data_IF_075341046788
#
_entry.id   IF_075341046788
#
_cell.length_a   1.000
_cell.length_b   1.000
_cell.length_c   1.000
_cell.angle_alpha   90.00
_cell.angle_beta   90.00
_cell.angle_gamma   90.00
#
_symmetry.space_group_name_H-M   'P 1'
#
loop_
_entity.id
_entity.type
_entity.pdbx_description
1 polymer ?
#
# COMPACT_ATOMS: atom_id res chain seq x y z
N UNK A 1 -23.56 -18.26 30.95
CA UNK A 1 -23.02 -17.18 29.90
C UNK A 1 -22.27 -17.65 29.27
N UNK A 2 -22.82 -17.82 27.76
CA UNK A 2 -21.78 -18.03 27.27
C UNK A 2 -21.42 -17.06 26.24
N UNK A 3 -19.61 -16.86 26.15
CA UNK A 3 -18.97 -15.82 25.37
C UNK A 3 -20.41 -15.33 23.71
N UNK A 4 -20.49 -14.47 23.50
CA UNK A 4 -20.64 -13.96 22.21
C UNK A 4 -19.67 -14.38 21.48
N UNK A 5 -20.00 -14.92 20.46
CA UNK A 5 -19.23 -14.94 19.05
C UNK A 5 -18.64 -13.73 18.58
N UNK A 6 -17.14 -13.38 18.61
CA UNK A 6 -16.52 -12.22 18.21
C UNK A 6 -16.96 -12.69 16.51
N UNK A 7 -17.71 -11.08 15.82
CA UNK A 7 -17.88 -10.69 14.60
C UNK A 7 -16.89 -11.61 13.77
N UNK A 8 -16.88 -12.49 12.93
CA UNK A 8 -16.08 -13.02 11.70
C UNK A 8 -15.15 -12.13 11.00
N UNK A 9 -14.23 -12.47 11.13
CA UNK A 9 -12.85 -11.49 11.08
C UNK A 9 -12.91 -11.48 9.05
N UNK A 10 -13.15 -10.57 8.45
CA UNK A 10 -13.03 -10.53 7.27
C UNK A 10 -11.42 -11.22 6.54
N UNK A 11 -12.00 -12.63 6.21
CA UNK A 11 -10.98 -13.31 5.69
C UNK A 11 -10.67 -12.92 4.39
N UNK A 12 -9.51 -11.52 4.42
CA UNK A 12 -9.23 -11.70 3.06
C UNK A 12 -8.64 -12.67 2.20
N UNK A 13 -9.41 -12.79 1.21
CA UNK A 13 -9.18 -14.20 0.23
C UNK A 13 -7.88 -13.90 -0.54
N UNK A 14 -6.79 -14.98 -0.44
CA UNK A 14 -5.57 -14.75 -0.95
C UNK A 14 -5.66 -14.45 -2.30
N UNK A 15 -5.39 -13.21 -2.68
CA UNK A 15 -4.70 -12.57 -3.31
C UNK A 15 -4.65 -11.41 -2.39
N UNK A 16 -2.40 -11.45 -2.12
CA UNK A 16 -1.66 -10.89 -1.38
C UNK A 16 -1.86 -9.48 -0.97
N UNK A 17 -2.72 -9.27 0.51
CA UNK A 17 -3.21 -7.43 0.58
C UNK A 17 -2.03 -6.88 0.29
N UNK A 18 -2.41 -5.73 -1.14
CA UNK A 18 -1.03 -4.71 -0.65
C UNK A 18 -1.57 -3.20 -0.03
N UNK A 19 -0.50 -3.06 0.64
CA UNK A 19 -0.95 -1.39 0.85
C UNK A 19 -0.11 -0.28 0.60
N UNK A 20 -0.29 0.14 0.21
CA UNK A 20 0.66 1.64 -0.22
C UNK A 20 0.09 2.57 0.94
N UNK A 21 1.21 2.90 1.32
CA UNK A 21 1.55 4.35 2.64
C UNK A 21 1.70 6.04 1.79
N UNK A 22 0.44 6.64 1.49
CA UNK A 22 0.66 7.76 1.20
C UNK A 22 1.00 8.93 1.98
N UNK A 23 1.86 9.51 2.38
CA UNK A 23 2.36 10.88 3.09
C UNK A 23 1.75 11.67 2.97
N UNK A 24 1.84 12.70 4.59
CA UNK A 24 1.27 13.72 3.82
C UNK A 24 1.47 14.99 3.13
N UNK A 25 1.49 16.22 2.84
CA UNK A 25 1.99 17.21 2.07
C UNK A 25 3.54 17.77 2.96
N UNK A 26 4.54 18.30 1.85
CA UNK A 26 5.44 18.64 2.44
C UNK A 26 6.51 17.13 3.14
N UNK A 27 5.93 16.18 4.01
CA UNK A 27 6.82 14.91 3.89
C UNK A 27 7.39 14.00 3.13
N UNK A 28 8.18 13.53 3.21
CA UNK A 28 8.40 12.14 2.42
C UNK A 28 8.16 10.53 2.86
N UNK A 29 8.41 9.63 1.64
CA UNK A 29 8.20 8.16 2.20
C UNK A 29 9.15 7.67 3.34
N UNK A 30 10.38 8.90 3.92
CA UNK A 30 11.10 8.31 5.16
C UNK A 30 11.24 9.12 6.44
N UNK A 31 9.42 9.46 6.27
CA UNK A 31 9.14 10.25 7.67
C UNK A 31 8.75 9.19 8.28
N UNK A 32 9.38 9.54 9.78
CA UNK A 32 9.25 9.15 10.80
C UNK A 32 7.48 8.36 11.21
N UNK A 33 6.42 8.75 10.86
CA UNK A 33 5.39 8.16 10.61
C UNK A 33 5.35 6.95 9.32
N UNK A 34 5.58 7.55 8.48
CA UNK A 34 5.75 5.96 7.09
C UNK A 34 6.52 4.92 7.59
N UNK A 35 7.75 5.34 8.48
CA UNK A 35 8.35 3.95 9.10
C UNK A 35 8.10 2.98 10.56
N UNK A 36 7.58 4.09 11.01
CA UNK A 36 6.39 3.92 12.45
C UNK A 36 5.29 2.84 11.62
N UNK A 37 4.63 3.30 10.35
CA UNK A 37 3.62 2.22 10.04
C UNK A 37 4.15 1.11 9.26
N UNK A 38 5.36 1.57 8.42
CA UNK A 38 5.65 -0.08 7.77
C UNK A 38 6.16 -1.11 8.94
N UNK A 39 6.95 -0.53 9.86
CA UNK A 39 7.42 -1.60 11.30
C UNK A 39 6.30 -1.98 11.79
N UNK A 40 5.41 -1.36 12.67
CA UNK A 40 4.03 -2.26 12.76
C UNK A 40 3.27 -3.13 12.15
N UNK A 41 3.26 -2.98 10.81
CA UNK A 41 2.02 -3.73 10.02
C UNK A 41 3.37 -4.83 9.40
N UNK A 42 4.63 -4.82 9.44
CA UNK A 42 5.64 -6.04 8.90
C UNK A 42 5.72 -6.69 10.43
N UNK A 43 5.23 -6.30 11.66
CA UNK A 43 4.94 -7.49 12.70
C UNK A 43 3.70 -8.06 12.32
N UNK A 44 2.88 -8.00 11.41
CA UNK A 44 1.79 -8.71 11.22
C UNK A 44 1.67 -9.42 9.97
N UNK A 45 3.25 -9.20 9.03
CA UNK A 45 3.20 -9.89 8.47
C UNK A 45 2.76 -9.01 6.97
N UNK A 46 2.11 -7.88 7.19
CA UNK A 46 2.06 -7.19 6.31
C UNK A 46 2.77 -6.07 5.34
N UNK A 47 2.83 -6.68 4.16
CA UNK A 47 3.95 -5.75 3.22
C UNK A 47 3.33 -4.16 3.26
N UNK A 48 4.04 -3.30 3.53
CA UNK A 48 4.20 -1.85 3.37
C UNK A 48 5.02 -0.86 2.26
N UNK A 49 4.27 -0.58 0.87
CA UNK A 49 4.99 0.12 0.13
C UNK A 49 4.72 1.62 0.13
N UNK A 50 5.68 2.37 0.61
CA UNK A 50 5.86 3.81 1.15
C UNK A 50 6.63 4.65 0.00
N UNK A 51 5.49 5.37 -0.90
CA UNK A 51 5.70 5.95 -2.45
C UNK A 51 5.63 7.44 -2.04
N UNK A 52 6.86 7.73 -2.86
CA UNK A 52 7.39 9.39 -2.98
C UNK A 52 6.30 9.93 -3.72
N UNK A 53 5.42 10.89 -3.62
CA UNK A 53 4.56 11.80 -3.99
C UNK A 53 5.24 13.06 -4.51
N UNK A 54 6.16 13.28 -4.24
CA UNK A 54 6.83 14.37 -4.14
C UNK A 54 7.26 14.55 -5.80
N UNK A 55 6.29 14.26 -6.67
CA UNK A 55 6.65 14.19 -8.37
C UNK A 55 6.52 15.51 -9.07
N UNK A 56 7.08 16.29 -10.07
CA UNK A 56 8.92 15.85 -9.97
C UNK A 56 9.53 16.59 -9.01
N UNK A 57 9.14 17.33 -8.59
CA UNK A 57 9.39 17.91 -7.00
C UNK A 57 8.58 18.65 -6.12
N UNK A 58 8.79 18.68 -5.01
CA UNK A 58 7.90 19.39 -3.79
C UNK A 58 7.52 21.08 -4.48
N UNK A 59 8.49 21.52 -5.01
CA UNK A 59 8.34 23.26 -5.81
C UNK A 59 7.15 23.25 -6.43
N UNK A 60 7.18 22.24 -7.63
CA UNK A 60 6.46 21.79 -8.57
C UNK A 60 5.56 21.22 -8.46
N UNK A 61 4.96 20.95 -7.33
CA UNK A 61 3.75 19.52 -7.05
C UNK A 61 2.49 19.61 -8.08
N UNK A 62 1.68 18.67 -8.49
CA UNK A 62 0.66 18.87 -9.52
C UNK A 62 0.17 17.51 -8.77
N UNK A 63 -1.19 17.86 -8.44
CA UNK A 63 -2.26 16.96 -7.93
C UNK A 63 -2.67 15.42 -9.30
N UNK A 64 -2.28 15.81 -10.34
CA UNK A 64 -2.43 14.97 -11.73
C UNK A 64 -1.31 13.99 -11.64
N UNK A 65 0.08 14.77 -11.43
CA UNK A 65 1.39 13.52 -11.06
C UNK A 65 1.26 13.22 -10.04
N UNK A 66 0.85 13.45 -9.21
CA UNK A 66 0.45 12.54 -7.47
C UNK A 66 -0.22 11.24 -7.90
N UNK A 67 -1.57 11.69 -8.59
CA UNK A 67 -2.54 10.26 -9.61
C UNK A 67 -2.26 9.56 -10.29
N UNK A 68 -1.09 10.01 -11.17
CA UNK A 68 -0.42 9.33 -12.27
C UNK A 68 0.66 8.33 -11.62
N UNK A 69 1.18 8.99 -10.26
CA UNK A 69 2.41 8.01 -9.84
C UNK A 69 1.62 7.09 -9.27
N UNK A 70 0.47 7.35 -8.57
CA UNK A 70 -0.26 5.62 -7.68
C UNK A 70 -1.35 4.95 -8.95
N UNK A 71 -1.61 5.53 -9.57
CA UNK A 71 -2.40 4.63 -11.25
C UNK A 71 -0.93 4.10 -11.61
N UNK A 72 0.35 4.60 -12.13
CA UNK A 72 1.66 3.59 -12.02
C UNK A 72 1.76 2.81 -11.23
N UNK A 73 1.71 2.98 -9.77
CA UNK A 73 1.59 1.81 -8.99
C UNK A 73 1.05 0.72 -9.27
N UNK A 74 0.10 1.33 -9.39
CA UNK A 74 -1.33 0.33 -9.40
C UNK A 74 -1.21 -0.63 -10.08
N UNK A 75 -1.15 -0.08 -11.46
CA UNK A 75 -0.96 -0.78 -12.85
C UNK A 75 -0.01 -2.17 -12.92
N UNK A 76 1.37 -1.20 -12.27
CA UNK A 76 2.77 -1.73 -12.58
C UNK A 76 2.09 -3.61 -11.04
N UNK A 77 1.33 -3.32 -10.42
CA UNK A 77 0.96 -4.71 -9.32
C UNK A 77 0.14 -5.45 -9.85
N UNK A 78 -1.33 -4.60 -10.44
CA UNK A 78 -2.13 -5.59 -11.67
C UNK A 78 -1.52 -6.43 -12.41
N UNK A 79 -0.12 -5.99 -13.26
CA UNK A 79 0.25 -6.98 -14.15
C UNK A 79 1.24 -8.02 -13.83
N UNK A 80 1.64 -7.55 -12.23
CA UNK A 80 2.48 -8.66 -11.87
C UNK A 80 1.87 -10.48 -10.72
N UNK A 81 0.54 -9.67 -10.68
CA UNK A 81 -0.60 -10.59 -10.45
C UNK A 81 -0.82 -11.41 -11.18
N UNK A 82 -1.32 -11.10 -12.70
CA UNK A 82 -1.98 -11.86 -13.84
C UNK A 82 -0.79 -12.46 -14.19
N UNK A 83 0.61 -12.77 -14.23
CA UNK A 83 1.43 -13.27 -15.00
C UNK A 83 1.85 -14.66 -13.92
N UNK A 84 1.49 -14.32 -12.64
CA UNK A 84 1.48 -15.17 -11.56
C UNK A 84 0.52 -16.71 -11.41
N UNK A 85 -0.13 -15.88 -12.24
CA UNK A 85 -1.87 -16.77 -12.36
C UNK A 85 -1.83 -17.92 -13.41
N UNK A 86 -1.16 -17.21 -14.68
CA UNK A 86 -0.84 -17.70 -15.88
C UNK A 86 -0.19 -19.05 -15.61
N UNK A 87 0.93 -18.57 -14.94
CA UNK A 87 1.80 -19.61 -14.37
C UNK A 87 1.75 -20.91 -13.63
N UNK A 88 0.91 -20.66 -12.82
CA UNK A 88 -0.39 -21.62 -11.93
C UNK A 88 -1.06 -22.48 -12.88
N UNK A 89 -1.54 -22.55 -13.66
CA UNK A 89 -1.94 -23.08 -14.51
C UNK A 89 -1.10 -24.56 -15.70
#
# INVERSE_FOLDING_TARGET
MAPAASPAEPTLTAGALRVLYLHGFASGPGSVKGLSFERFFSTHGIAIERLDLRRPSLQHLRLSAILATIAAMNASLGAATRRKRDAAK
#
